data_IF_596857480103
#
_entry.id   IF_596857480103
#
_cell.length_a   1.000
_cell.length_b   1.000
_cell.length_c   1.000
_cell.angle_alpha   90.00
_cell.angle_beta   90.00
_cell.angle_gamma   90.00
#
_symmetry.space_group_name_H-M   'P 1'
#
loop_
_entity.id
_entity.type
_entity.pdbx_description
1 polymer ?
#
# COMPACT_ATOMS: atom_id res chain seq x y z
N UNK A 1 12.47 28.95 11.64
CA UNK A 1 13.28 28.38 11.48
C UNK A 1 12.94 28.11 10.15
N UNK A 2 13.84 28.28 9.00
CA UNK A 2 13.63 28.16 7.88
C UNK A 2 14.44 26.82 7.63
N UNK A 3 13.55 25.84 7.22
CA UNK A 3 13.63 24.72 6.88
C UNK A 3 13.09 23.85 6.04
N UNK A 4 14.02 23.54 4.59
CA UNK A 4 13.20 22.63 4.08
C UNK A 4 13.66 21.46 3.97
N UNK A 5 11.91 20.89 3.76
CA UNK A 5 11.53 19.36 3.91
C UNK A 5 11.29 19.08 2.63
N UNK A 6 12.27 17.36 2.25
CA UNK A 6 11.73 16.95 1.25
C UNK A 6 11.62 15.34 1.62
N UNK A 7 10.21 14.90 1.25
CA UNK A 7 9.81 14.01 1.57
C UNK A 7 10.74 12.78 0.41
N UNK A 8 10.55 11.24 1.60
CA UNK A 8 10.79 10.41 0.44
C UNK A 8 10.31 9.24 0.42
N UNK A 9 9.39 8.66 -0.81
CA UNK A 9 8.45 7.51 -0.84
C UNK A 9 9.46 6.10 -0.47
N UNK A 10 9.38 5.28 1.08
CA UNK A 10 10.41 4.41 1.03
C UNK A 10 9.42 3.09 1.28
N UNK A 11 8.67 3.08 2.06
CA UNK A 11 7.28 2.04 2.37
C UNK A 11 6.20 2.42 2.40
N UNK A 12 5.23 1.46 1.73
CA UNK A 12 3.81 1.41 1.53
C UNK A 12 3.46 2.30 0.51
N UNK A 13 2.27 2.58 -0.09
CA UNK A 13 1.35 2.80 -0.93
C UNK A 13 1.89 3.86 -2.64
N UNK A 14 3.18 3.53 -2.16
CA UNK A 14 4.03 4.39 -3.32
C UNK A 14 3.53 4.05 -5.00
N UNK A 15 4.03 4.26 -5.91
CA UNK A 15 3.42 4.06 -7.40
C UNK A 15 4.36 2.82 -7.78
N UNK A 16 5.60 3.01 -6.93
CA UNK A 16 6.72 1.78 -7.42
C UNK A 16 5.83 0.81 -6.65
N UNK A 17 4.59 0.62 -5.76
CA UNK A 17 4.30 -0.76 -4.80
C UNK A 17 2.72 -1.07 -5.19
N UNK A 18 2.18 -0.79 -6.17
CA UNK A 18 1.23 -1.14 -6.44
C UNK A 18 0.17 0.70 -6.23
N UNK A 19 0.71 1.80 -5.82
CA UNK A 19 -0.56 2.88 -5.53
C UNK A 19 -1.05 2.99 -6.56
N UNK A 20 -1.18 2.64 -7.65
CA UNK A 20 -1.93 3.06 -9.13
C UNK A 20 -1.08 3.55 -10.21
N UNK A 21 -1.58 4.76 -11.14
CA UNK A 21 -0.86 5.12 -11.97
C UNK A 21 -0.02 6.03 -11.80
N UNK A 22 1.02 6.42 -11.53
CA UNK A 22 2.08 7.67 -11.51
C UNK A 22 1.20 8.67 -11.52
N UNK A 23 0.78 9.46 -12.51
CA UNK A 23 0.17 10.94 -12.50
C UNK A 23 -0.98 10.98 -11.46
N UNK A 24 -2.34 9.65 -11.07
CA UNK A 24 -2.98 9.89 -10.20
C UNK A 24 -2.37 9.57 -8.72
N UNK A 25 -1.25 9.11 -8.55
CA UNK A 25 -0.80 9.02 -7.28
C UNK A 25 0.09 10.15 -7.00
N UNK A 26 0.82 10.81 -8.06
CA UNK A 26 1.54 12.21 -7.65
C UNK A 26 0.56 12.95 -7.41
N UNK A 27 -0.49 13.23 -8.01
CA UNK A 27 -1.53 14.47 -7.76
C UNK A 27 -2.54 14.29 -6.66
N UNK A 28 -2.12 12.87 -6.12
CA UNK A 28 -2.97 12.68 -4.89
C UNK A 28 -1.70 12.81 -3.65
N UNK A 29 -0.81 13.36 -3.52
CA UNK A 29 0.40 13.82 -2.53
C UNK A 29 -0.09 15.16 -2.57
N UNK A 30 0.01 15.67 -0.71
CA UNK A 30 -0.09 16.89 -0.24
C UNK A 30 0.26 17.91 -1.21
N UNK A 31 -0.56 19.17 -1.62
CA UNK A 31 0.08 20.68 -2.03
C UNK A 31 1.39 20.68 -1.78
N UNK A 32 2.24 20.76 -2.86
CA UNK A 32 3.99 21.24 -3.01
C UNK A 32 4.61 19.74 -1.74
N UNK A 33 4.46 18.82 -2.17
CA UNK A 33 5.40 18.04 -1.88
C UNK A 33 5.90 17.08 -2.63
N UNK A 34 5.46 17.47 -3.94
CA UNK A 34 6.37 17.37 -5.04
C UNK A 34 6.66 18.82 -5.65
N UNK A 35 8.10 18.97 -5.64
CA UNK A 35 8.62 20.30 -6.31
C UNK A 35 9.80 20.18 -7.54
N UNK A 36 9.58 19.74 -8.53
CA UNK A 36 10.78 19.28 -9.38
C UNK A 36 11.11 17.99 -9.13
N UNK A 37 10.68 17.46 -7.85
CA UNK A 37 11.84 15.97 -7.64
C UNK A 37 10.64 15.27 -6.62
N UNK A 38 11.23 13.51 -7.14
CA UNK A 38 10.59 12.89 -6.55
C UNK A 38 11.67 11.36 -6.26
N UNK A 39 11.38 11.25 -5.24
CA UNK A 39 12.52 10.19 -4.64
C UNK A 39 11.45 8.84 -3.99
N UNK A 40 11.61 7.79 -5.01
CA UNK A 40 10.80 6.54 -4.97
C UNK A 40 11.80 5.43 -4.96
N UNK A 41 11.40 4.35 -3.76
CA UNK A 41 11.55 3.26 -3.34
C UNK A 41 11.23 2.26 -4.31
N UNK A 42 10.94 1.61 -5.53
CA UNK A 42 10.68 0.34 -6.10
C UNK A 42 10.79 -0.87 -5.27
N UNK A 43 9.77 -1.87 -5.72
CA UNK A 43 10.28 -2.77 -4.83
C UNK A 43 11.33 -3.89 -5.67
N UNK A 44 12.03 -4.33 -5.61
CA UNK A 44 13.60 -5.21 -6.59
C UNK A 44 12.54 -6.29 -7.28
N UNK A 45 11.67 -6.83 -7.06
CA UNK A 45 11.16 -7.62 -8.12
C UNK A 45 10.32 -6.98 -9.16
N UNK A 46 10.00 -5.45 -8.91
CA UNK A 46 9.54 -4.99 -10.35
C UNK A 46 10.10 -4.05 -10.99
N UNK A 47 11.95 -4.26 -10.83
CA UNK A 47 12.90 -3.24 -11.48
C UNK A 47 12.89 -3.96 -12.60
N UNK A 48 13.08 -5.43 -13.22
CA UNK A 48 13.24 -6.17 -14.18
C UNK A 48 12.26 -5.87 -15.00
N UNK A 49 11.23 -6.04 -14.31
CA UNK A 49 9.74 -5.66 -15.38
C UNK A 49 9.82 -4.42 -15.68
N UNK A 50 9.81 -2.89 -14.53
CA UNK A 50 10.17 -1.84 -15.33
C UNK A 50 11.19 -1.15 -16.19
N UNK A 51 12.02 -1.43 -16.37
CA UNK A 51 13.17 -1.07 -17.01
C UNK A 51 14.04 -1.87 -17.06
N UNK A 52 14.40 -3.55 -17.71
CA UNK A 52 14.77 -4.45 -18.70
C UNK A 52 14.54 -4.22 -19.88
N UNK A 53 13.51 -3.73 -20.19
CA UNK A 53 13.53 -3.39 -21.06
C UNK A 53 13.62 -2.26 -21.93
N UNK A 54 14.40 -1.27 -22.75
CA UNK A 54 14.84 -0.10 -22.77
C UNK A 54 13.10 0.91 -23.42
N UNK A 55 12.49 0.14 -24.47
CA UNK A 55 11.48 1.25 -24.52
C UNK A 55 10.53 1.25 -23.44
N UNK A 56 10.37 -0.01 -22.67
CA UNK A 56 9.27 0.15 -21.40
C UNK A 56 9.84 0.82 -20.42
N UNK A 57 11.37 0.98 -20.05
CA UNK A 57 12.55 1.86 -19.08
C UNK A 57 11.90 3.21 -19.58
N UNK A 58 12.29 3.66 -21.16
CA UNK A 58 12.19 5.29 -21.48
C UNK A 58 10.23 5.47 -21.47
N UNK A 59 9.38 4.62 -21.36
CA UNK A 59 7.84 5.15 -20.89
C UNK A 59 7.71 5.41 -19.68
N UNK A 60 8.52 3.86 -18.64
CA UNK A 60 8.27 4.50 -17.30
C UNK A 60 9.01 5.67 -16.95
N UNK A 61 10.28 6.10 -17.12
CA UNK A 61 10.80 7.23 -17.16
C UNK A 61 10.21 8.35 -17.60
N UNK A 62 9.21 8.42 -18.76
CA UNK A 62 8.85 9.79 -19.24
C UNK A 62 7.50 9.61 -18.10
N UNK A 63 6.75 8.60 -18.34
CA UNK A 63 5.47 8.97 -17.38
C UNK A 63 6.17 9.54 -16.04
N UNK A 64 7.10 9.51 -15.32
CA UNK A 64 7.75 9.83 -13.85
C UNK A 64 7.78 11.34 -14.36
N UNK A 65 8.69 11.58 -15.09
CA UNK A 65 9.26 13.36 -15.70
C UNK A 65 7.54 14.21 -16.10
N UNK A 66 6.92 13.40 -16.96
CA UNK A 66 5.69 13.99 -16.63
C UNK A 66 4.96 14.72 -15.56
N UNK A 67 4.21 12.96 -14.62
CA UNK A 67 3.85 13.20 -13.68
C UNK A 67 4.66 14.25 -12.79
N UNK A 68 6.07 14.34 -12.02
CA UNK A 68 5.90 15.30 -11.76
C UNK A 68 6.31 16.50 -12.10
N UNK A 69 6.97 17.07 -13.46
CA UNK A 69 6.34 18.02 -14.26
C UNK A 69 5.13 18.94 -13.74
N UNK A 70 3.73 17.95 -13.81
CA UNK A 70 2.50 18.51 -13.76
C UNK A 70 2.22 18.86 -12.45
N UNK A 71 2.27 17.92 -11.55
CA UNK A 71 2.54 18.26 -9.74
C UNK A 71 3.03 19.43 -8.94
N UNK A 72 4.13 19.81 -10.03
CA UNK A 72 5.15 21.12 -9.93
C UNK A 72 4.32 22.05 -9.92
N UNK A 73 4.06 22.37 -11.53
CA UNK A 73 3.14 23.39 -12.31
C UNK A 73 1.98 23.33 -11.77
N UNK A 74 1.17 22.54 -11.61
CA UNK A 74 -0.45 22.65 -10.99
C UNK A 74 0.04 21.67 -10.23
N UNK A 75 -0.35 22.71 -8.58
CA UNK A 75 -0.13 21.28 -7.62
C UNK A 75 -1.30 21.18 -7.50
N UNK A 76 -1.84 19.99 -6.96
CA UNK A 76 -3.02 19.34 -6.49
C UNK A 76 -3.81 21.21 -5.21
N UNK A 77 -5.28 20.90 -5.51
CA UNK A 77 -5.49 22.06 -4.49
C UNK A 77 -5.13 21.62 -2.93
N UNK A 78 -5.33 22.23 -1.99
CA UNK A 78 -5.39 22.21 -0.33
C UNK A 78 -6.52 21.24 -0.25
N UNK A 79 -6.69 20.17 0.27
CA UNK A 79 -8.10 19.57 1.04
C UNK A 79 -8.73 20.61 1.58
N UNK A 80 -9.72 20.59 1.91
CA UNK A 80 -11.18 20.91 2.83
C UNK A 80 -10.74 20.42 4.20
N UNK A 81 -11.11 21.40 4.84
CA UNK A 81 -11.17 20.59 6.71
C UNK A 81 -12.15 19.47 6.76
N UNK A 82 -13.33 19.80 5.94
CA UNK A 82 -14.41 19.21 6.12
C UNK A 82 -14.36 16.94 5.86
N UNK A 83 -13.11 17.56 4.77
CA UNK A 83 -12.49 16.18 3.68
C UNK A 83 -11.81 15.61 5.04
N UNK A 84 -10.82 16.15 5.27
CA UNK A 84 -9.84 15.85 6.25
C UNK A 84 -10.37 14.98 7.62
N UNK A 85 -11.77 15.51 8.03
CA UNK A 85 -12.46 15.12 9.34
C UNK A 85 -13.07 13.98 8.47
N UNK A 86 -13.71 13.81 7.89
CA UNK A 86 -14.40 12.64 7.03
C UNK A 86 -13.34 11.78 6.82
N UNK A 87 -12.65 11.83 6.76
CA UNK A 87 -11.33 10.63 6.22
C UNK A 87 -10.97 10.13 7.83
N UNK A 88 -10.81 11.09 8.47
CA UNK A 88 -10.81 10.69 10.01
C UNK A 88 -11.05 10.03 10.15
N UNK A 89 -12.59 10.00 10.40
CA UNK A 89 -13.70 9.51 11.04
C UNK A 89 -13.39 7.90 9.98
N UNK A 90 -13.66 7.71 9.06
CA UNK A 90 -13.39 6.39 8.49
C UNK A 90 -12.12 5.87 8.46
N UNK A 91 -11.58 6.70 9.06
CA UNK A 91 -10.19 5.54 8.93
C UNK A 91 -10.18 5.15 10.17
N UNK A 92 -10.55 5.82 11.55
CA UNK A 92 -10.78 5.51 12.93
C UNK A 92 -11.82 3.94 12.85
N UNK A 93 -12.76 4.15 12.28
CA UNK A 93 -14.05 2.49 11.90
C UNK A 93 -13.19 2.02 11.08
N UNK A 94 -12.80 2.04 10.17
CA UNK A 94 -11.91 1.00 9.40
C UNK A 94 -11.27 0.12 10.73
N UNK A 95 -10.15 1.53 11.25
CA UNK A 95 -8.69 0.50 12.18
C UNK A 95 -9.60 -0.24 12.57
N UNK A 96 -10.61 0.08 13.78
CA UNK A 96 -11.13 -0.26 15.02
C UNK A 96 -11.95 -1.48 14.71
N UNK A 97 -12.86 -2.16 13.23
CA UNK A 97 -13.11 -3.06 12.48
C UNK A 97 -11.89 -3.95 12.24
N UNK A 98 -11.11 -3.37 11.86
CA UNK A 98 -10.02 -4.29 11.49
C UNK A 98 -9.33 -4.94 12.81
N UNK A 99 -8.73 -4.15 13.88
CA UNK A 99 -8.22 -4.48 14.42
C UNK A 99 -8.96 -5.81 15.88
N UNK A 100 -9.92 -5.32 15.74
CA UNK A 100 -11.05 -6.00 16.34
C UNK A 100 -11.13 -7.43 15.97
N UNK A 101 -11.60 -7.53 14.52
CA UNK A 101 -11.57 -9.01 14.04
C UNK A 101 -9.96 -9.46 14.52
N UNK A 102 -8.57 -8.51 13.52
CA UNK A 102 -7.36 -9.23 13.54
C UNK A 102 -6.09 -9.34 15.10
N UNK A 103 -6.84 -8.27 15.86
CA UNK A 103 -5.58 -8.20 16.92
C UNK A 103 -5.98 -8.37 17.89
N UNK A 104 -7.01 -8.29 18.41
CA UNK A 104 -8.15 -8.40 19.68
C UNK A 104 -9.00 -9.89 19.78
N UNK A 105 -8.56 -10.74 18.42
CA UNK A 105 -9.44 -12.13 18.16
C UNK A 105 -8.19 -12.74 18.97
N UNK A 106 -8.25 -14.14 20.06
CA UNK A 106 -7.35 -14.84 20.22
C UNK A 106 -7.25 -16.23 19.29
N UNK A 107 -8.32 -16.12 18.80
CA UNK A 107 -8.86 -17.39 18.46
C UNK A 107 -8.30 -17.06 16.34
N UNK A 108 -8.35 -15.79 16.07
CA UNK A 108 -7.50 -15.36 14.75
C UNK A 108 -6.25 -16.05 14.09
N UNK A 109 -5.61 -15.85 15.12
CA UNK A 109 -4.20 -16.38 14.80
C UNK A 109 -4.33 -17.94 14.68
N UNK A 110 -5.10 -18.61 15.40
CA UNK A 110 -5.45 -20.14 15.40
C UNK A 110 -6.18 -20.65 14.14
N UNK A 111 -7.40 -19.66 13.90
CA UNK A 111 -8.14 -19.60 12.39
C UNK A 111 -7.08 -19.40 11.59
N UNK A 112 -6.32 -18.65 11.25
CA UNK A 112 -5.16 -18.27 10.03
C UNK A 112 -4.26 -19.48 9.90
N UNK A 113 -3.65 -19.97 10.87
CA UNK A 113 -2.76 -21.34 10.98
C UNK A 113 -3.60 -22.49 10.32
N UNK A 114 -4.59 -22.18 10.37
CA UNK A 114 -5.57 -24.18 10.19
C UNK A 114 -5.84 -23.60 8.62
N UNK A 115 -6.50 -22.60 8.60
CA UNK A 115 -6.81 -22.24 7.03
C UNK A 115 -6.09 -22.11 5.56
N UNK A 116 -4.83 -21.13 5.94
CA UNK A 116 -4.18 -20.77 5.52
C UNK A 116 -2.82 -21.69 5.10
N UNK A 117 -2.34 -21.64 3.85
CA UNK A 117 -1.29 -22.58 3.55
C UNK A 117 0.06 -21.99 4.31
N UNK A 118 0.27 -21.13 5.10
CA UNK A 118 1.30 -20.06 5.53
C UNK A 118 2.43 -20.86 6.15
N UNK A 119 2.47 -22.23 6.87
CA UNK A 119 3.54 -22.92 6.61
C UNK A 119 4.67 -23.26 5.83
N UNK A 120 3.57 -23.61 4.67
CA UNK A 120 4.36 -24.19 3.28
C UNK A 120 4.59 -22.88 2.34
N UNK A 121 3.86 -21.84 2.76
CA UNK A 121 4.61 -20.38 1.90
C UNK A 121 5.79 -20.14 2.43
N UNK A 122 5.85 -20.09 3.65
CA UNK A 122 7.09 -19.92 4.51
C UNK A 122 8.25 -20.50 4.02
N UNK A 123 8.25 -21.46 3.21
CA UNK A 123 9.60 -21.94 2.77
C UNK A 123 9.62 -21.82 1.71
N UNK A 124 9.12 -20.72 0.76
CA UNK A 124 8.94 -20.56 -0.70
C UNK A 124 9.65 -18.91 -0.33
N UNK A 125 10.97 -18.95 -1.28
CA UNK A 125 11.43 -17.55 -1.58
C UNK A 125 10.46 -16.38 -2.61
N UNK A 126 9.45 -15.98 -1.75
CA UNK A 126 8.21 -15.48 -1.92
C UNK A 126 8.85 -13.83 -1.61
N UNK A 127 9.30 -13.12 -2.82
CA UNK A 127 9.65 -11.65 -2.37
C UNK A 127 11.37 -11.46 -2.42
N UNK A 128 12.08 -10.37 -2.01
CA UNK A 128 13.22 -10.40 -1.92
C UNK A 128 13.59 -10.13 -0.53
N UNK A 129 12.60 -10.55 0.29
CA UNK A 129 13.08 -10.30 2.14
C UNK A 129 12.58 -11.78 2.55
N UNK A 130 12.97 -12.15 3.79
CA UNK A 130 12.39 -13.18 4.52
C UNK A 130 11.18 -13.31 4.69
N UNK A 131 10.47 -14.22 4.46
CA UNK A 131 9.09 -14.38 5.21
C UNK A 131 8.60 -14.08 6.60
N UNK A 132 9.14 -14.39 6.87
CA UNK A 132 9.27 -13.67 9.00
C UNK A 132 10.16 -12.60 9.33
N UNK A 133 9.72 -11.58 9.86
CA UNK A 133 10.68 -11.00 11.20
C UNK A 133 12.08 -11.92 12.11
N UNK A 134 11.05 -12.49 13.21
CA UNK A 134 11.51 -13.16 13.95
C UNK A 134 11.23 -14.48 13.97
N UNK A 135 11.59 -15.31 14.57
CA UNK A 135 10.79 -16.67 14.99
C UNK A 135 9.69 -16.87 15.61
N UNK A 136 9.08 -15.48 16.06
CA UNK A 136 8.23 -15.83 17.26
C UNK A 136 6.89 -15.83 16.03
N UNK A 137 5.86 -16.75 16.23
CA UNK A 137 4.81 -17.16 15.71
C UNK A 137 3.68 -16.23 16.21
N UNK A 138 3.72 -15.17 15.62
CA UNK A 138 2.40 -14.17 15.48
C UNK A 138 2.37 -13.03 14.41
N UNK A 139 1.42 -12.62 14.30
CA UNK A 139 1.06 -12.30 13.12
C UNK A 139 1.73 -10.76 12.59
N UNK A 140 2.07 -10.30 13.92
CA UNK A 140 2.92 -9.37 13.78
C UNK A 140 4.54 -9.30 13.46
N UNK A 141 5.02 -10.55 13.48
CA UNK A 141 6.51 -11.35 12.90
C UNK A 141 6.23 -11.66 11.49
N UNK A 142 4.78 -11.86 10.37
CA UNK A 142 5.09 -12.01 9.25
C UNK A 142 5.21 -10.61 8.93
N UNK A 143 5.49 -10.65 7.11
CA UNK A 143 6.26 -9.36 6.42
C UNK A 143 4.06 -9.88 5.41
N UNK A 144 4.20 -8.16 4.83
CA UNK A 144 2.97 -7.97 4.10
C UNK A 144 2.40 -9.30 2.85
N UNK A 145 3.82 -9.53 2.15
CA UNK A 145 3.51 -10.40 1.13
C UNK A 145 3.31 -11.63 1.21
N UNK A 146 3.78 -12.09 2.54
CA UNK A 146 3.62 -13.74 2.82
C UNK A 146 2.03 -13.53 3.74
N UNK A 147 1.38 -12.78 4.24
CA UNK A 147 0.49 -12.21 4.49
C UNK A 147 -0.66 -12.55 3.65
N UNK A 148 -0.23 -11.48 2.75
CA UNK A 148 -1.84 -11.45 1.79
C UNK A 148 -1.52 -12.36 0.57
N UNK A 149 -0.54 -13.16 0.21
CA UNK A 149 -0.18 -14.39 -0.53
C UNK A 149 -1.07 -15.51 0.17
N UNK A 150 -0.95 -15.38 2.04
CA UNK A 150 -1.68 -17.09 2.26
C UNK A 150 -2.94 -16.66 2.19
N UNK A 151 -3.78 -15.62 2.29
CA UNK A 151 -4.85 -15.19 2.20
C UNK A 151 -5.58 -16.02 0.94
N UNK A 152 -5.06 -15.40 -0.26
CA UNK A 152 -5.44 -15.14 -1.86
C UNK A 152 -5.41 -16.89 -2.04
N UNK A 153 -4.60 -17.43 -1.59
CA UNK A 153 -4.80 -18.82 -1.81
C UNK A 153 -6.10 -19.68 -1.33
N UNK A 154 -6.49 -19.10 -0.89
CA UNK A 154 -8.10 -19.55 0.14
C UNK A 154 -9.38 -18.13 -0.03
N UNK A 155 -9.08 -17.51 -1.74
CA UNK A 155 -9.73 -16.52 -1.89
C UNK A 155 -10.22 -15.75 -1.15
N UNK A 156 -10.06 -15.55 0.53
CA UNK A 156 -10.56 -14.67 1.56
C UNK A 156 -9.43 -13.63 1.68
N UNK A 157 -9.65 -12.11 2.47
CA UNK A 157 -8.52 -11.73 2.47
C UNK A 157 -9.28 -10.53 3.40
N UNK A 158 -8.76 -10.71 4.58
CA UNK A 158 -9.39 -9.72 5.47
C UNK A 158 -9.00 -8.02 5.08
N UNK A 159 -10.02 -7.32 5.17
CA UNK A 159 -10.13 -5.95 4.80
C UNK A 159 -10.79 -5.37 5.68
N UNK A 160 -10.25 -4.12 5.56
CA UNK A 160 -10.39 -3.07 6.31
C UNK A 160 -11.85 -2.17 5.95
N UNK A 161 -11.39 -2.41 4.41
CA UNK A 161 -12.27 -1.18 3.81
C UNK A 161 -13.91 -1.83 3.58
N UNK A 162 -14.22 -2.53 3.67
CA UNK A 162 -15.71 -3.15 3.57
C UNK A 162 -16.32 -2.76 4.48
N UNK A 163 -16.02 -2.31 5.27
CA UNK A 163 -17.18 -1.61 6.28
C UNK A 163 -17.37 0.05 6.24
N UNK A 164 -16.90 0.78 5.20
CA UNK A 164 -16.58 1.85 4.96
C UNK A 164 -17.28 1.97 3.20
N UNK A 165 -17.22 0.86 2.68
CA UNK A 165 -18.42 0.82 1.38
C UNK A 165 -20.02 1.20 1.82
N UNK A 166 -20.56 1.60 1.49
CA UNK A 166 -22.21 1.81 1.74
C UNK A 166 -22.51 0.50 0.93
N UNK A 167 -23.65 -0.01 1.83
CA UNK A 167 -24.23 -1.03 1.52
C UNK A 167 -25.18 -0.42 0.05
N UNK A 168 -24.28 -1.07 -1.37
CA UNK A 168 -24.66 -1.34 -2.32
C UNK A 168 -25.58 -2.19 -2.19
N UNK A 169 -27.03 -1.55 -2.35
CA UNK A 169 -28.11 -2.09 -2.28
C UNK A 169 -28.75 -2.81 -2.94
N UNK A 170 -27.79 -4.07 -3.90
CA UNK A 170 -28.72 -5.24 -4.78
C UNK A 170 -29.09 -5.76 -4.18
N UNK A 171 -30.47 -5.21 -3.38
CA UNK A 171 -31.74 -5.74 -3.42
C UNK A 171 -32.58 -5.87 -5.17
N UNK A 172 -32.47 -7.02 -5.73
CA UNK A 172 -33.05 -7.05 -6.68
C UNK A 172 -34.13 -8.71 -6.00
#
# INVERSE_FOLDING_TARGET
FNIEVSFFHGRGGSPGRGGGPIQATLRSQPPNSVNGKIRITDQGEVIQQKYGYEPLAKYNLCSYIGAVTDATLDPPPVPKNNWRSLISKMSDISKNSYRKNINQSADFIKYFKTVTPHKALGKLSIGSRPTKRKNVDNIKSLRAIPWVFAWTQIRLMPVSYTHLTLPTSTHV
#
